data_IF_636366497972
#
_entry.id   IF_636366497972
#
_cell.length_a   1.000
_cell.length_b   1.000
_cell.length_c   1.000
_cell.angle_alpha   90.00
_cell.angle_beta   90.00
_cell.angle_gamma   90.00
#
_symmetry.space_group_name_H-M   'P 1'
#
loop_
_entity.id
_entity.type
_entity.pdbx_description
1 polymer ?
#
# COMPACT_ATOMS: atom_id res chain seq x y z
N UNK A 1 -11.65 45.41 8.33
CA UNK A 1 -13.15 44.44 8.23
C UNK A 1 -12.27 42.53 8.17
N UNK A 2 -11.81 42.14 9.50
CA UNK A 2 -11.21 40.28 9.04
C UNK A 2 -12.52 39.50 8.62
N UNK A 3 -12.71 38.93 8.04
CA UNK A 3 -13.08 37.87 7.75
C UNK A 3 -12.45 36.72 7.93
N UNK A 4 -13.36 36.24 9.23
CA UNK A 4 -12.65 34.93 9.59
C UNK A 4 -12.82 33.99 8.32
N UNK A 5 -12.01 33.24 8.13
CA UNK A 5 -11.94 31.65 7.35
C UNK A 5 -12.71 30.75 8.23
N UNK A 6 -14.12 30.70 7.10
CA UNK A 6 -14.93 29.89 7.34
C UNK A 6 -14.69 28.11 6.58
N UNK A 7 -13.87 27.50 7.58
CA UNK A 7 -14.06 26.28 7.26
C UNK A 7 -14.78 25.61 6.56
N UNK A 8 -14.37 25.35 5.17
CA UNK A 8 -14.93 24.82 3.90
C UNK A 8 -14.60 23.15 4.73
N UNK A 9 -15.59 22.54 5.10
CA UNK A 9 -15.63 20.84 5.43
C UNK A 9 -15.26 20.61 3.51
N UNK A 10 -14.58 19.64 4.26
CA UNK A 10 -14.10 18.92 2.68
C UNK A 10 -14.96 17.87 2.61
N UNK A 11 -15.15 17.79 0.73
CA UNK A 11 -16.45 17.31 0.70
C UNK A 11 -16.06 15.95 0.82
N UNK A 12 -17.53 14.81 1.07
CA UNK A 12 -17.42 13.53 1.60
C UNK A 12 -16.39 12.60 0.48
N UNK A 13 -16.25 12.70 -0.88
CA UNK A 13 -15.01 12.27 -1.57
C UNK A 13 -13.86 12.94 -1.30
N UNK A 14 -13.88 14.38 -0.81
CA UNK A 14 -12.15 14.62 -0.68
C UNK A 14 -11.73 13.71 0.49
N UNK A 15 -12.85 13.70 1.57
CA UNK A 15 -12.36 13.40 3.02
C UNK A 15 -11.97 11.61 2.89
N UNK A 16 -12.70 11.05 1.90
CA UNK A 16 -12.76 9.37 1.77
C UNK A 16 -11.86 8.98 0.90
N UNK A 17 -11.23 9.77 -0.08
CA UNK A 17 -9.69 9.98 -0.33
C UNK A 17 -8.73 10.03 0.44
N UNK A 18 -8.95 10.79 1.20
CA UNK A 18 -7.56 11.12 2.09
C UNK A 18 -7.50 9.96 3.10
N UNK A 19 -9.01 9.63 3.49
CA UNK A 19 -9.27 8.53 4.50
C UNK A 19 -8.18 7.20 3.74
N UNK A 20 -8.58 6.89 2.74
CA UNK A 20 -8.18 5.71 2.00
C UNK A 20 -6.69 5.95 1.66
N UNK A 21 -6.16 6.84 1.62
CA UNK A 21 -4.98 7.15 1.32
C UNK A 21 -4.11 7.11 2.55
N UNK A 22 -4.36 7.08 3.70
CA UNK A 22 -4.34 7.13 5.33
C UNK A 22 -3.73 5.64 5.65
N UNK A 23 -5.39 5.46 4.91
CA UNK A 23 -4.82 3.51 5.37
C UNK A 23 -4.29 2.77 4.59
N UNK A 24 -4.09 2.92 3.39
CA UNK A 24 -2.75 2.61 2.89
C UNK A 24 -1.26 2.78 3.27
N UNK A 25 -1.06 4.34 3.86
CA UNK A 25 -0.21 4.56 4.15
C UNK A 25 0.00 3.90 5.68
N UNK A 26 -1.05 3.46 6.30
CA UNK A 26 -1.03 2.74 7.76
C UNK A 26 -0.59 1.09 7.63
N UNK A 27 -0.92 0.65 6.57
CA UNK A 27 -0.98 -0.69 5.54
C UNK A 27 0.69 -1.24 5.53
N UNK A 28 1.19 0.05 4.53
CA UNK A 28 2.76 0.65 4.49
C UNK A 28 3.71 0.13 5.98
N UNK A 29 3.53 1.15 6.27
CA UNK A 29 4.36 1.47 7.23
C UNK A 29 4.17 0.91 8.37
N UNK A 30 3.02 -0.33 8.97
CA UNK A 30 3.00 -1.43 9.70
C UNK A 30 3.59 -2.57 8.75
N UNK A 31 3.86 -2.92 7.47
CA UNK A 31 4.76 -3.67 6.97
C UNK A 31 6.36 -3.35 7.01
N UNK A 32 6.79 -2.29 7.34
CA UNK A 32 7.83 -1.80 7.33
C UNK A 32 8.09 -2.31 8.83
N UNK A 33 7.50 -1.76 9.52
CA UNK A 33 7.72 -2.10 11.27
C UNK A 33 7.75 -3.40 11.31
N UNK A 34 7.34 -4.76 10.67
CA UNK A 34 7.52 -5.86 10.15
C UNK A 34 8.54 -6.46 10.21
N UNK A 35 8.96 -5.85 8.79
CA UNK A 35 9.93 -5.79 8.15
C UNK A 35 11.70 -5.69 9.13
N UNK A 36 11.90 -4.68 9.86
CA UNK A 36 12.75 -3.83 10.55
C UNK A 36 12.82 -4.36 12.29
N UNK A 37 11.69 -4.43 12.58
CA UNK A 37 11.77 -4.04 14.03
C UNK A 37 11.54 -5.98 13.95
N UNK A 38 10.93 -6.92 13.63
CA UNK A 38 10.46 -8.20 13.67
C UNK A 38 11.81 -9.27 13.19
N UNK A 39 12.30 -8.64 11.80
CA UNK A 39 13.49 -8.84 11.40
C UNK A 39 12.59 -10.33 10.00
N UNK A 40 11.02 -10.22 9.85
CA UNK A 40 10.78 -10.89 8.72
C UNK A 40 10.77 -10.68 7.39
N UNK A 41 11.91 -11.07 6.55
CA UNK A 41 11.83 -10.51 5.46
C UNK A 41 10.43 -11.28 4.40
N UNK A 42 9.95 -9.92 3.78
CA UNK A 42 8.95 -9.93 2.11
C UNK A 42 9.24 -11.01 1.66
N UNK A 43 8.07 -12.10 1.39
CA UNK A 43 8.32 -13.30 0.20
C UNK A 43 7.96 -12.54 -0.72
N UNK A 44 8.40 -13.31 -2.03
CA UNK A 44 8.12 -12.56 -3.45
C UNK A 44 6.17 -12.33 -3.63
N UNK A 45 5.27 -12.64 -2.86
CA UNK A 45 4.21 -12.45 -3.11
C UNK A 45 3.81 -11.56 -2.44
N UNK A 46 4.66 -11.38 -0.99
CA UNK A 46 3.84 -10.22 -0.12
C UNK A 46 4.59 -8.64 -0.60
N UNK A 47 5.31 -8.99 -1.55
CA UNK A 47 6.36 -7.99 -3.08
C UNK A 47 5.07 -7.49 -3.68
N UNK A 48 4.63 -8.06 -4.22
CA UNK A 48 3.72 -8.05 -5.52
C UNK A 48 2.55 -7.49 -4.36
N UNK A 49 1.91 -7.80 -3.41
CA UNK A 49 0.61 -7.31 -2.79
C UNK A 49 0.94 -5.56 -2.17
N UNK A 50 2.47 -5.50 -1.43
CA UNK A 50 2.71 -4.03 -1.85
C UNK A 50 2.70 -3.19 -2.83
N UNK A 51 3.05 -3.92 -3.92
CA UNK A 51 3.13 -3.09 -5.40
C UNK A 51 1.26 -2.95 -5.56
N UNK A 52 0.48 -3.39 -5.41
CA UNK A 52 -1.00 -3.45 -5.40
C UNK A 52 -1.49 -2.15 -4.50
N UNK A 53 -0.96 -2.19 -3.58
CA UNK A 53 -1.55 -0.85 -2.53
C UNK A 53 -0.91 0.42 -3.01
N UNK A 54 0.23 0.31 -3.60
CA UNK A 54 1.16 1.43 -4.01
C UNK A 54 0.41 1.77 -5.34
N UNK A 55 -0.05 1.21 -6.04
CA UNK A 55 -1.15 0.82 -7.82
C UNK A 55 -1.92 2.14 -6.93
N UNK A 56 -2.86 1.83 -6.03
CA UNK A 56 -4.11 2.42 -5.98
C UNK A 56 -3.92 3.57 -4.86
N UNK A 57 -2.91 3.49 -4.12
CA UNK A 57 -2.21 4.75 -3.59
C UNK A 57 -1.80 6.24 -4.67
N UNK A 58 -0.88 5.68 -5.44
CA UNK A 58 -1.11 6.54 -6.80
C UNK A 58 -2.29 7.40 -7.50
N UNK A 59 -3.20 6.18 -7.57
CA UNK A 59 -4.36 6.46 -8.24
C UNK A 59 -5.10 7.52 -7.28
N UNK A 60 -5.16 7.61 -6.15
CA UNK A 60 -5.84 8.37 -4.73
C UNK A 60 -4.78 9.60 -4.74
N UNK A 61 -3.43 9.56 -4.62
CA UNK A 61 -2.64 11.14 -4.79
C UNK A 61 -2.92 11.67 -6.06
N UNK A 62 -3.18 11.16 -7.41
CA UNK A 62 -3.42 11.97 -8.31
C UNK A 62 -5.04 12.52 -8.22
N UNK A 63 -6.17 11.74 -7.83
CA UNK A 63 -7.33 12.43 -7.24
C UNK A 63 -7.24 13.59 -6.57
N UNK A 64 -6.39 13.56 -5.52
CA UNK A 64 -6.50 14.35 -4.49
C UNK A 64 -5.58 15.47 -4.78
N UNK A 65 -4.47 15.54 -6.29
CA UNK A 65 -3.85 16.61 -6.86
C UNK A 65 -4.64 17.23 -8.11
N UNK A 66 -5.02 16.58 -8.72
CA UNK A 66 -5.38 16.65 -9.70
C UNK A 66 -7.11 16.76 -10.19
N UNK A 67 -7.40 15.98 -9.27
CA UNK A 67 -9.52 16.60 -8.77
C UNK A 67 -9.83 14.72 -9.12
N UNK A 68 -10.94 14.86 -8.64
CA UNK A 68 -11.40 13.34 -9.02
C UNK A 68 -11.63 12.78 -10.74
N UNK A 69 -11.40 11.65 -11.36
CA UNK A 69 -11.58 11.60 -12.49
C UNK A 69 -11.95 9.94 -12.17
N UNK A 70 -12.21 9.39 -13.07
CA UNK A 70 -13.35 8.12 -13.46
C UNK A 70 -11.81 7.00 -13.77
N UNK A 71 -11.50 7.48 -14.23
CA UNK A 71 -10.14 6.74 -14.85
C UNK A 71 -8.85 6.64 -13.87
N UNK A 72 -8.97 7.56 -12.86
CA UNK A 72 -7.78 7.40 -11.68
C UNK A 72 -8.68 6.52 -11.00
N UNK A 73 -10.14 6.09 -10.44
CA UNK A 73 -10.26 5.18 -9.75
C UNK A 73 -10.80 4.07 -10.28
N UNK A 74 -10.64 3.95 -12.27
CA UNK A 74 -10.41 2.71 -12.89
C UNK A 74 -9.15 2.14 -12.84
N UNK A 75 -8.09 2.66 -12.06
CA UNK A 75 -6.37 2.17 -12.32
C UNK A 75 -6.50 1.52 -11.12
N UNK A 76 -6.86 2.32 -10.40
CA UNK A 76 -7.24 2.44 -8.55
C UNK A 76 -8.16 0.71 -8.40
N UNK A 77 -9.11 0.27 -9.29
CA UNK A 77 -9.43 -0.74 -8.96
C UNK A 77 -8.88 -1.77 -9.82
N UNK A 78 -8.44 -1.96 -10.69
CA UNK A 78 -7.55 -2.26 -11.99
C UNK A 78 -6.16 -2.98 -10.61
N UNK A 79 -5.27 -2.33 -10.24
CA UNK A 79 -4.57 -2.72 -9.52
C UNK A 79 -4.94 -3.08 -7.82
N UNK A 80 -5.91 -2.62 -7.27
CA UNK A 80 -6.79 -3.86 -6.24
C UNK A 80 -7.03 -5.12 -6.44
N UNK A 81 -8.01 -5.12 -7.86
CA UNK A 81 -8.11 -6.71 -8.31
C UNK A 81 -6.96 -7.52 -8.01
N UNK A 82 -5.94 -7.12 -9.09
CA UNK A 82 -4.52 -7.73 -8.95
C UNK A 82 -3.92 -7.88 -7.60
N UNK A 83 -3.98 -7.00 -6.88
CA UNK A 83 -3.23 -7.54 -5.21
C UNK A 83 -3.99 -8.18 -4.46
N UNK A 84 -5.66 -8.21 -4.56
CA UNK A 84 -6.71 -8.88 -4.06
C UNK A 84 -6.15 -10.46 -4.08
N UNK A 85 -6.49 -11.03 -5.69
CA UNK A 85 -6.03 -12.19 -6.19
C UNK A 85 -4.38 -13.05 -6.00
N UNK A 86 -3.36 -11.75 -5.92
CA UNK A 86 -2.40 -12.20 -4.82
C UNK A 86 -2.35 -12.80 -3.84
N UNK A 87 -3.02 -11.80 -3.05
CA UNK A 87 -3.31 -12.20 -1.97
C UNK A 87 -4.22 -13.20 -1.34
N UNK A 88 -5.22 -13.18 -2.17
CA UNK A 88 -6.12 -15.00 -2.12
C UNK A 88 -5.26 -16.04 -2.46
N UNK A 89 -4.19 -16.26 -3.84
CA UNK A 89 -3.44 -16.88 -3.56
C UNK A 89 -2.81 -17.59 -2.74
N UNK A 90 -1.94 -16.64 -1.55
CA UNK A 90 -1.45 -16.50 -0.76
C UNK A 90 -2.31 -17.74 0.38
N UNK A 91 -3.36 -16.86 1.05
CA UNK A 91 -4.09 -17.84 1.62
C UNK A 91 -4.28 -19.22 1.09
N UNK A 92 -4.70 -19.42 0.10
CA UNK A 92 -5.22 -20.74 -0.64
C UNK A 92 -3.85 -21.36 -0.54
N UNK A 93 -3.00 -21.12 -0.62
CA UNK A 93 -1.71 -21.40 -0.32
C UNK A 93 -1.37 -22.45 0.92
N UNK A 94 -2.02 -22.07 1.95
CA UNK A 94 -1.64 -21.93 3.43
C UNK A 94 -2.87 -22.88 4.00
N UNK A 95 -4.13 -23.27 3.08
CA UNK A 95 -5.21 -22.97 3.61
C UNK A 95 -5.45 -24.20 4.38
N UNK A 96 -4.36 -25.52 4.07
CA UNK A 96 -4.58 -27.00 4.50
C UNK A 96 -3.80 -26.94 6.36
N UNK A 97 -4.90 -27.39 6.56
CA UNK A 97 -4.45 -28.01 7.71
C UNK A 97 -3.19 -29.00 8.54
N UNK A 98 -2.47 -27.94 9.37
CA UNK A 98 -1.17 -28.65 9.95
C UNK A 98 0.19 -27.65 9.00
N UNK A 99 -0.37 -26.55 8.16
CA UNK A 99 0.43 -25.24 7.96
C UNK A 99 0.35 -24.15 9.24
N UNK A 100 1.57 -24.34 9.53
CA UNK A 100 2.15 -22.91 10.22
C UNK A 100 2.08 -21.62 9.58
N UNK A 101 1.75 -21.39 8.19
CA UNK A 101 1.51 -20.17 7.15
C UNK A 101 2.79 -19.47 6.95
N UNK A 102 3.35 -18.50 6.66
CA UNK A 102 4.27 -17.29 6.21
C UNK A 102 4.20 -16.25 7.05
N UNK A 103 4.91 -16.21 7.86
CA UNK A 103 5.01 -14.65 9.02
C UNK A 103 4.13 -14.79 10.23
N UNK A 104 4.83 -13.90 10.80
CA UNK A 104 3.86 -14.14 12.24
C UNK A 104 2.64 -13.65 12.12
N UNK A 105 1.79 -13.97 12.79
CA UNK A 105 0.02 -13.55 12.79
C UNK A 105 0.45 -12.06 13.65
N UNK A 106 -0.85 -11.51 13.24
CA UNK A 106 -1.45 -9.81 13.72
C UNK A 106 -3.01 -10.63 14.25
N UNK A 107 -3.30 -10.46 15.61
CA UNK A 107 -4.88 -10.28 15.76
C UNK A 107 -5.07 -12.10 15.10
N UNK A 108 -4.37 -13.10 15.40
CA UNK A 108 -4.43 -14.88 14.82
C UNK A 108 -4.50 -14.77 13.46
N UNK A 109 -4.74 -13.90 12.88
CA UNK A 109 -4.57 -13.75 11.28
C UNK A 109 -3.18 -13.45 10.39
N UNK A 110 -2.84 -14.36 9.53
CA UNK A 110 -1.75 -14.00 8.95
C UNK A 110 -1.71 -12.72 8.03
N UNK A 111 -0.20 -11.54 7.88
CA UNK A 111 -0.72 -10.78 7.32
C UNK A 111 -1.07 -10.57 5.77
N UNK A 112 -1.14 -11.86 4.63
CA UNK A 112 -1.72 -11.70 3.52
C UNK A 112 -3.21 -11.95 3.42
N UNK A 113 -4.01 -12.90 4.78
CA UNK A 113 -5.40 -12.59 5.13
C UNK A 113 -5.92 -10.94 5.61
N UNK A 114 -4.83 -10.47 6.49
CA UNK A 114 -5.10 -8.89 6.13
C UNK A 114 -5.47 -7.83 5.12
N UNK A 115 -4.39 -8.32 4.24
CA UNK A 115 -3.78 -7.77 3.20
C UNK A 115 -5.50 -8.08 2.29
N UNK A 116 -5.90 -9.29 1.91
CA UNK A 116 -7.27 -9.53 1.36
C UNK A 116 -7.90 -8.55 1.72
N UNK A 117 -8.68 -8.43 2.85
CA UNK A 117 -9.60 -7.73 3.90
C UNK A 117 -9.58 -5.76 3.49
N UNK A 118 -8.21 -5.63 3.21
CA UNK A 118 -7.46 -4.35 3.19
C UNK A 118 -7.68 -4.14 1.51
N UNK A 119 -7.57 -5.18 0.81
CA UNK A 119 -8.25 -5.15 -0.61
C UNK A 119 -9.92 -4.73 -1.13
N UNK A 120 -10.61 -5.99 -0.05
CA UNK A 120 -11.54 -5.61 -0.52
C UNK A 120 -12.30 -4.48 -0.20
N UNK A 121 -11.99 -4.46 1.61
CA UNK A 121 -12.05 -2.79 1.74
C UNK A 121 -11.97 -1.23 0.84
N UNK A 122 -10.86 -1.49 0.36
CA UNK A 122 -10.43 -0.26 -0.58
C UNK A 122 -11.56 -0.48 -1.72
N UNK A 123 -11.68 -1.60 -2.54
CA UNK A 123 -12.28 -1.94 -4.07
C UNK A 123 -13.76 -1.22 -3.53
N UNK A 124 -14.21 -1.73 -2.32
CA UNK A 124 -15.20 -1.15 -1.76
C UNK A 124 -15.83 -0.04 -1.39
N UNK A 125 -14.64 0.98 -0.75
CA UNK A 125 -14.12 2.10 -0.78
C UNK A 125 -14.11 3.19 -1.94
N UNK A 126 -13.80 2.67 -3.34
CA UNK A 126 -13.36 3.13 -4.45
C UNK A 126 -14.96 3.13 -5.36
N UNK A 127 -15.26 2.13 -5.19
CA UNK A 127 -17.07 2.01 -5.56
C UNK A 127 -17.54 2.60 -4.80
N UNK A 128 -17.69 2.75 -3.58
CA UNK A 128 -18.80 4.22 -3.11
C UNK A 128 -18.20 5.47 -3.20
N UNK A 129 -17.17 5.69 -3.64
CA UNK A 129 -16.48 6.66 -3.83
C UNK A 129 -16.89 7.62 -5.02
N UNK A 130 -16.79 6.23 -6.67
CA UNK A 130 -17.37 6.28 -8.27
C UNK A 130 -18.49 6.83 -7.77
N UNK A 131 -19.62 6.22 -6.68
CA UNK A 131 -20.83 6.76 -6.76
C UNK A 131 -21.25 8.38 -6.32
N UNK A 132 -20.14 8.83 -5.23
CA UNK A 132 -20.15 10.50 -4.86
C UNK A 132 -19.78 11.05 -5.86
N UNK A 133 -20.39 12.22 -6.11
CA UNK A 133 -20.34 13.77 -6.39
C UNK A 133 -18.82 14.07 -6.60
N UNK A 134 -18.17 14.11 -7.44
CA UNK A 134 -16.66 14.32 -7.78
C UNK A 134 -16.42 15.83 -7.50
N UNK A 135 -17.20 16.26 -6.83
CA UNK A 135 -17.26 18.01 -6.51
C UNK A 135 -15.93 18.34 -5.32
N UNK A 136 -15.03 19.30 -5.54
CA UNK A 136 -13.86 19.76 -4.66
C UNK A 136 -13.02 18.19 -3.97
N UNK A 137 -13.01 17.70 -4.95
CA UNK A 137 -12.02 16.59 -4.41
C UNK A 137 -10.50 17.12 -3.81
N UNK A 138 -10.18 18.34 -5.01
CA UNK A 138 -8.82 18.41 -4.94
C UNK A 138 -8.49 18.99 -4.06
N UNK A 139 -7.42 19.09 -2.91
CA UNK A 139 -7.20 19.37 -1.90
C UNK A 139 -5.39 19.90 -1.76
N UNK A 140 -5.71 21.01 -1.11
CA UNK A 140 -3.91 21.48 -0.70
C UNK A 140 -3.31 21.82 0.34
N UNK A 141 -4.61 21.38 1.41
CA UNK A 141 -4.33 21.15 2.56
C UNK A 141 -3.10 20.68 3.30
N UNK A 142 -2.57 21.30 4.27
CA UNK A 142 -1.05 20.99 5.29
C UNK A 142 -1.79 19.25 5.36
N UNK A 143 -2.89 18.90 5.78
CA UNK A 143 -3.07 17.24 6.07
C UNK A 143 -2.78 16.63 4.94
N UNK A 144 -3.31 16.88 3.81
CA UNK A 144 -3.44 16.47 2.15
C UNK A 144 -1.77 16.16 1.44
N UNK A 145 -1.30 17.52 2.11
CA UNK A 145 0.56 17.72 1.90
C UNK A 145 1.19 16.33 2.51
N UNK A 146 1.23 16.52 3.62
CA UNK A 146 1.78 15.28 4.75
C UNK A 146 1.43 14.05 4.25
N UNK A 147 -0.01 13.57 3.93
CA UNK A 147 -0.11 12.27 3.06
C UNK A 147 0.25 11.81 2.28
N UNK A 148 0.75 12.90 1.42
CA UNK A 148 0.64 12.98 -0.28
C UNK A 148 2.57 12.32 -0.03
N UNK A 149 3.20 13.29 0.72
CA UNK A 149 5.11 13.16 0.67
C UNK A 149 5.27 11.69 1.83
N UNK A 150 4.32 11.67 2.89
CA UNK A 150 4.47 10.11 3.24
C UNK A 150 4.32 8.88 2.13
N UNK A 151 3.09 8.71 1.83
CA UNK A 151 2.69 7.91 0.77
C UNK A 151 4.42 8.02 -0.46
N UNK A 152 4.41 8.76 -0.71
CA UNK A 152 5.70 8.98 -1.52
C UNK A 152 7.28 8.81 -1.29
N UNK A 153 7.39 8.87 0.02
CA UNK A 153 8.82 8.48 1.34
C UNK A 153 8.23 6.93 1.02
N UNK A 154 7.56 6.64 1.74
CA UNK A 154 6.80 5.02 1.66
C UNK A 154 7.01 4.34 0.59
N UNK A 155 6.89 4.73 -0.65
CA UNK A 155 7.13 3.73 -1.94
C UNK A 155 8.50 3.83 -2.50
N UNK A 156 9.01 4.69 -2.01
CA UNK A 156 10.72 4.72 -2.03
C UNK A 156 11.55 4.18 -1.15
N UNK A 157 10.80 3.90 -0.09
CA UNK A 157 11.45 3.22 0.23
C UNK A 157 11.01 1.76 0.48
N UNK A 158 10.10 1.15 -0.17
CA UNK A 158 9.60 -0.23 -0.94
C UNK A 158 10.75 -0.48 -1.55
N UNK A 159 10.49 0.52 -2.53
CA UNK A 159 11.32 0.24 -3.84
C UNK A 159 13.32 -0.22 -3.50
N UNK A 160 13.31 0.47 -2.65
CA UNK A 160 15.10 0.39 -1.98
C UNK A 160 15.20 -0.77 -1.17
N UNK A 161 13.85 -1.18 0.06
CA UNK A 161 13.91 -2.41 0.14
C UNK A 161 14.26 -3.48 -1.00
N UNK A 162 12.76 -3.53 -1.51
CA UNK A 162 13.01 -4.38 -2.40
C UNK A 162 14.39 -4.67 -3.20
N UNK A 163 15.28 -3.81 -3.82
CA UNK A 163 16.28 -3.63 -4.50
C UNK A 163 17.18 -4.36 -3.55
N UNK A 164 17.76 -4.40 -2.15
CA UNK A 164 18.14 -4.71 -1.78
C UNK A 164 18.09 -6.19 -1.01
N UNK A 165 16.61 -6.60 -1.21
CA UNK A 165 16.66 -7.99 -1.07
C UNK A 165 16.70 -8.75 -2.19
N UNK A 166 15.95 -8.42 -3.37
CA UNK A 166 16.48 -9.58 -4.85
C UNK A 166 16.91 -8.67 -5.65
N UNK A 167 17.93 -7.63 -5.26
CA UNK A 167 18.95 -7.34 -5.79
C UNK A 167 18.37 -7.01 -7.65
N UNK A 168 19.18 -7.45 -8.49
CA UNK A 168 19.14 -7.75 -10.17
C UNK A 168 18.48 -8.68 -10.91
N UNK A 169 18.19 -9.94 -9.76
CA UNK A 169 17.88 -10.76 -9.98
C UNK A 169 16.24 -11.22 -9.34
N UNK A 170 15.62 -12.26 -10.13
CA UNK A 170 14.31 -13.00 -9.12
C UNK A 170 14.62 -12.61 -7.70
N UNK A 171 13.80 -12.08 -6.46
CA UNK A 171 13.46 -12.68 -4.99
C UNK A 171 13.70 -14.37 -4.45
N UNK A 172 14.34 -14.73 -3.67
CA UNK A 172 14.21 -15.78 -3.49
C UNK A 172 12.71 -16.26 -2.53
N UNK A 173 12.21 -17.56 -2.87
CA UNK A 173 10.34 -17.45 -2.30
C UNK A 173 10.71 -17.63 -0.85
N UNK A 174 11.52 -18.08 -0.60
CA UNK A 174 11.68 -18.29 1.17
C UNK A 174 12.75 -17.57 1.70
N UNK A 175 12.94 -15.46 1.72
CA UNK A 175 14.13 -14.92 2.46
C UNK A 175 14.52 -14.85 3.80
N UNK A 176 15.81 -15.43 4.11
CA UNK A 176 16.37 -15.64 5.01
C UNK A 176 17.47 -14.14 5.51
N UNK A 177 17.97 -13.54 4.33
CA UNK A 177 18.80 -12.53 4.34
C UNK A 177 18.68 -11.82 3.15
N UNK A 178 19.28 -10.62 3.06
CA UNK A 178 18.86 -9.42 1.51
C UNK A 178 20.38 -9.84 0.73
N UNK A 179 19.34 -10.69 0.29
CA UNK A 179 20.58 -11.43 -0.77
C UNK A 179 21.04 -10.10 -2.24
N UNK A 180 20.14 -9.61 -2.13
CA UNK A 180 20.55 -7.76 -3.58
C UNK A 180 21.98 -7.37 -2.06
N UNK A 181 21.66 -7.05 -1.38
CA UNK A 181 22.98 -6.64 -0.38
C UNK A 181 24.11 -6.89 -0.08
N UNK A 182 24.10 -8.74 -0.15
CA UNK A 182 25.36 -9.59 0.10
C UNK A 182 26.25 -9.13 -1.53
N UNK A 183 25.44 -9.42 -2.31
CA UNK A 183 25.65 -9.28 -4.16
C UNK A 183 26.65 -7.79 -3.92
N UNK A 184 25.60 -6.64 -3.40
CA UNK A 184 26.08 -5.64 -3.44
C UNK A 184 27.88 -5.24 -3.56
N UNK A 185 27.43 -6.02 -1.54
CA UNK A 185 28.59 -5.74 -0.75
C UNK A 185 30.25 -6.81 -1.33
N UNK A 186 29.53 -7.70 -2.29
CA UNK A 186 30.72 -9.05 -2.94
C UNK A 186 30.97 -8.24 -3.95
N UNK A 187 30.30 -7.33 -4.87
CA UNK A 187 30.87 -6.30 -5.89
C UNK A 187 32.05 -5.49 -6.02
N UNK A 188 31.40 -4.39 -4.54
CA UNK A 188 31.75 -3.08 -4.44
C UNK A 188 32.81 -2.51 -3.32
N UNK A 189 32.96 -3.93 -2.50
CA UNK A 189 33.65 -3.87 -0.95
C UNK A 189 33.42 -3.08 0.01
N UNK A 190 32.03 -2.67 0.08
CA UNK A 190 31.53 -2.30 1.14
C UNK A 190 30.74 -2.79 2.66
#
# INVERSE_FOLDING_TARGET
MSKHSFSSFPSLAALGNQLALAGIIGMLSYAFIDQLYFGELPCPLCLMQRMGFIIIGFALVLNIRCGAHSAHYGWGIIGGLVGMMVSLRQVLLHILPGDTGFGKTFLELHFYTWAYVGYVGLLAGLAILLMLPNRDVRSRSLFANVLVMTFILLVFANLVSTLLECGIGPCADDPVKYDGLIWLRSRFGI
#
